data_IF_646594613094
#
_entry.id   IF_646594613094
#
_cell.length_a   1.000
_cell.length_b   1.000
_cell.length_c   1.000
_cell.angle_alpha   90.00
_cell.angle_beta   90.00
_cell.angle_gamma   90.00
#
_symmetry.space_group_name_H-M   'P 1'
#
loop_
_entity.id
_entity.type
_entity.pdbx_description
1 polymer ?
#
# COMPACT_ATOMS: atom_id res chain seq x y z
N UNK A 1 -18.47 17.14 17.96
CA UNK A 1 -18.64 16.27 16.56
C UNK A 1 -18.37 15.32 16.63
N UNK A 2 -18.45 13.60 17.12
CA UNK A 2 -17.83 12.34 17.08
C UNK A 2 -18.25 12.46 15.44
N UNK A 3 -17.74 12.54 14.37
CA UNK A 3 -17.69 12.31 13.32
C UNK A 3 -17.32 10.56 13.14
N UNK A 4 -18.45 9.08 13.36
CA UNK A 4 -17.69 7.70 13.59
C UNK A 4 -16.49 7.57 13.20
N UNK A 5 -15.16 7.55 13.84
CA UNK A 5 -13.59 7.29 13.25
C UNK A 5 -14.02 6.28 12.53
N UNK A 6 -14.76 5.07 12.80
CA UNK A 6 -14.93 3.83 11.30
C UNK A 6 -15.51 4.57 10.03
N UNK A 7 -16.64 5.77 10.24
CA UNK A 7 -16.76 6.26 8.80
C UNK A 7 -15.22 6.93 8.35
N UNK A 8 -14.78 7.73 8.53
CA UNK A 8 -13.74 8.56 8.77
C UNK A 8 -12.54 7.35 7.45
N UNK A 9 -12.35 6.19 8.44
CA UNK A 9 -11.16 5.23 7.83
C UNK A 9 -11.83 4.60 6.89
N UNK A 10 -13.15 3.96 6.46
CA UNK A 10 -14.12 3.75 5.44
C UNK A 10 -13.77 4.24 4.17
N UNK A 11 -13.54 5.88 4.58
CA UNK A 11 -13.54 6.95 3.73
C UNK A 11 -12.45 7.04 2.61
N UNK A 12 -11.19 6.54 4.27
CA UNK A 12 -9.66 6.83 3.51
C UNK A 12 -9.19 5.66 2.49
N UNK A 13 -9.85 4.89 2.77
CA UNK A 13 -9.42 2.88 1.86
C UNK A 13 -10.29 3.31 0.57
N UNK A 14 -11.50 3.58 0.45
CA UNK A 14 -12.34 4.17 -0.16
C UNK A 14 -11.13 5.58 -1.15
N UNK A 15 -10.95 6.42 -0.92
CA UNK A 15 -10.11 7.48 -1.23
C UNK A 15 -8.50 7.11 -1.74
N UNK A 16 -7.79 5.76 -1.11
CA UNK A 16 -7.10 5.13 -1.90
C UNK A 16 -7.10 4.33 -3.11
N UNK A 17 -8.25 4.12 -2.98
CA UNK A 17 -8.74 2.84 -4.19
C UNK A 17 -8.90 3.58 -5.23
N UNK A 18 -9.79 4.40 -5.47
CA UNK A 18 -9.84 5.66 -6.14
C UNK A 18 -9.01 6.54 -6.77
N UNK A 19 -7.87 6.69 -6.00
CA UNK A 19 -6.65 7.96 -6.12
C UNK A 19 -5.96 6.60 -7.00
N UNK A 20 -5.37 5.24 -6.69
CA UNK A 20 -5.09 4.13 -7.34
C UNK A 20 -5.65 4.70 -9.08
N UNK A 21 -6.42 3.79 -9.01
CA UNK A 21 -6.87 3.74 -9.80
C UNK A 21 -7.19 4.97 -10.90
N UNK A 22 -7.33 6.37 -10.70
CA UNK A 22 -7.08 7.47 -11.44
C UNK A 22 -5.79 7.58 -11.60
N UNK A 23 -5.19 7.16 -11.23
CA UNK A 23 -3.67 7.33 -10.96
C UNK A 23 -2.81 6.19 -12.20
N UNK A 24 -3.34 5.48 -12.54
CA UNK A 24 -3.31 4.20 -13.32
C UNK A 24 -3.11 2.83 -13.12
N UNK A 25 -3.04 2.56 -11.68
CA UNK A 25 -3.33 1.39 -11.39
C UNK A 25 -3.78 0.54 -11.96
N UNK A 26 -3.75 -0.78 -12.41
CA UNK A 26 -4.70 -1.77 -13.39
C UNK A 26 -4.87 -3.44 -12.61
N UNK A 27 -3.61 -3.30 -11.79
CA UNK A 27 -3.63 -4.60 -10.53
C UNK A 27 -3.67 -4.04 -9.42
N UNK A 28 -4.01 -5.21 -8.77
CA UNK A 28 -4.16 -4.81 -7.28
C UNK A 28 -4.27 -6.78 -6.86
N UNK A 29 -2.88 -6.42 -5.68
CA UNK A 29 -2.39 -7.61 -5.42
C UNK A 29 -2.13 -7.57 -3.38
N UNK A 30 -3.30 -8.30 -2.89
CA UNK A 30 -3.00 -7.90 -1.55
C UNK A 30 -3.29 -9.33 -0.88
N UNK A 31 -2.61 -9.67 0.41
CA UNK A 31 -2.92 -10.81 1.01
C UNK A 31 -4.04 -10.14 2.39
N UNK A 32 -4.60 -10.93 2.91
CA UNK A 32 -5.69 -11.19 3.66
C UNK A 32 -5.64 -10.37 5.05
N UNK A 33 -6.29 -9.60 5.89
CA UNK A 33 -5.62 -9.32 6.98
C UNK A 33 -7.00 -8.40 7.35
N UNK A 34 -7.44 -8.37 8.53
CA UNK A 34 -8.67 -7.42 9.27
C UNK A 34 -7.98 -6.02 9.34
N UNK A 35 -6.85 -5.54 9.67
CA UNK A 35 -7.33 -4.12 8.91
C UNK A 35 -6.92 -3.19 7.99
N UNK A 36 -6.97 -3.84 7.17
CA UNK A 36 -7.11 -3.53 5.68
C UNK A 36 -8.17 -4.21 5.06
N UNK A 37 -9.14 -5.03 5.80
CA UNK A 37 -10.59 -5.57 5.05
C UNK A 37 -11.33 -4.83 3.85
N UNK A 38 -11.55 -3.57 4.62
CA UNK A 38 -12.30 -2.70 3.95
C UNK A 38 -11.47 -1.81 2.84
N UNK A 39 -10.42 -2.08 2.48
CA UNK A 39 -9.63 -1.62 1.43
C UNK A 39 -9.39 -2.70 0.35
N UNK A 40 -9.27 -4.26 0.61
CA UNK A 40 -9.60 -5.14 0.26
C UNK A 40 -10.52 -5.52 -0.67
N UNK A 41 -12.24 -4.93 0.31
CA UNK A 41 -13.50 -5.03 -0.26
C UNK A 41 -13.54 -4.14 -1.46
N UNK A 42 -13.15 -3.14 -1.42
CA UNK A 42 -13.84 -1.63 -2.35
C UNK A 42 -12.29 -1.67 -3.35
N UNK A 43 -11.43 -2.53 -3.55
CA UNK A 43 -10.49 -3.19 -4.52
C UNK A 43 -10.97 -4.42 -5.41
N UNK A 44 -11.55 -5.01 -4.48
CA UNK A 44 -12.13 -6.17 -5.06
C UNK A 44 -13.68 -5.60 -6.23
N UNK A 45 -13.90 -4.81 -5.62
CA UNK A 45 -15.57 -4.12 -6.41
C UNK A 45 -14.98 -2.88 -7.57
N UNK A 46 -13.90 -2.45 -7.19
CA UNK A 46 -13.67 -1.33 -7.76
C UNK A 46 -12.70 -1.69 -8.94
N UNK A 47 -11.65 -2.14 -9.15
CA UNK A 47 -10.48 -2.65 -9.84
C UNK A 47 -11.37 -3.60 -11.57
N UNK A 48 -12.20 -4.52 -10.90
CA UNK A 48 -13.21 -4.94 -12.06
C UNK A 48 -13.87 -3.91 -12.85
N UNK A 49 -14.66 -2.78 -11.91
CA UNK A 49 -15.24 -2.02 -12.51
C UNK A 49 -14.63 -0.79 -13.67
N UNK A 50 -13.07 -1.00 -13.25
CA UNK A 50 -12.37 0.03 -13.99
C UNK A 50 -11.88 -0.42 -15.14
N UNK A 51 -11.69 -1.68 -15.42
CA UNK A 51 -10.87 -2.53 -16.63
C UNK A 51 -9.65 -3.07 -16.19
N UNK A 52 -9.56 -3.22 -14.19
CA UNK A 52 -8.30 -3.65 -14.00
C UNK A 52 -8.79 -4.91 -13.36
N UNK A 53 -7.66 -5.88 -12.40
CA UNK A 53 -8.09 -7.03 -12.03
C UNK A 53 -7.20 -6.92 -10.64
N UNK A 54 -8.30 -7.52 -9.85
CA UNK A 54 -8.14 -7.95 -8.41
C UNK A 54 -7.59 -9.21 -7.85
N UNK A 55 -6.77 -9.53 -7.10
CA UNK A 55 -5.98 -10.89 -6.50
C UNK A 55 -5.96 -10.74 -5.56
N UNK A 56 -6.55 -11.59 -4.44
CA UNK A 56 -6.33 -11.78 -3.00
C UNK A 56 -5.00 -13.12 -2.76
N UNK A 57 -4.33 -12.73 -2.42
CA UNK A 57 -2.83 -13.77 -2.58
C UNK A 57 -3.22 -14.70 -1.24
N UNK A 58 -2.44 -15.58 -0.84
CA UNK A 58 -2.38 -16.45 0.57
C UNK A 58 -1.34 -15.38 1.24
N UNK A 59 -0.60 -15.00 0.69
CA UNK A 59 0.47 -14.21 1.82
C UNK A 59 1.20 -12.99 1.05
N UNK A 60 1.49 -12.04 1.92
CA UNK A 60 2.06 -10.71 1.03
C UNK A 60 3.17 -11.08 -0.02
N UNK A 61 4.18 -12.05 0.59
CA UNK A 61 5.13 -12.11 -0.67
C UNK A 61 4.49 -12.75 -2.16
N UNK A 62 3.81 -13.00 -2.25
CA UNK A 62 2.95 -13.64 -2.82
C UNK A 62 1.93 -12.34 -3.96
N UNK A 63 1.47 -11.93 -2.70
CA UNK A 63 1.19 -10.70 -3.66
C UNK A 63 1.97 -9.75 -4.27
N UNK A 64 3.32 -9.06 -3.74
CA UNK A 64 4.29 -8.66 -4.54
C UNK A 64 4.98 -8.84 -5.60
N UNK A 65 5.43 -10.40 -5.57
CA UNK A 65 5.22 -11.25 -6.69
C UNK A 65 4.56 -11.49 -7.78
N UNK A 66 3.09 -11.55 -7.39
CA UNK A 66 2.38 -11.10 -8.48
C UNK A 66 2.64 -9.66 -9.03
N UNK A 67 2.23 -8.44 -8.25
CA UNK A 67 2.64 -7.53 -8.65
C UNK A 67 3.81 -7.21 -9.42
N UNK A 68 5.26 -8.04 -9.31
CA UNK A 68 6.45 -7.59 -9.96
C UNK A 68 6.08 -8.41 -11.25
N UNK A 69 5.53 -9.59 -11.57
CA UNK A 69 5.03 -10.07 -13.29
C UNK A 69 4.21 -9.05 -13.71
N UNK A 70 2.98 -8.65 -13.08
CA UNK A 70 2.27 -7.36 -13.65
C UNK A 70 3.14 -6.24 -14.17
N UNK A 71 4.33 -5.28 -13.90
CA UNK A 71 4.76 -4.49 -13.89
C UNK A 71 5.88 -4.83 -14.99
N UNK A 72 6.50 -5.68 -14.94
CA UNK A 72 7.24 -6.46 -16.19
C UNK A 72 6.12 -6.25 -16.92
N UNK A 73 5.19 -6.62 -17.47
CA UNK A 73 3.53 -6.56 -18.66
C UNK A 73 3.32 -5.10 -19.12
N UNK A 74 3.78 -3.60 -18.72
CA UNK A 74 3.86 -2.88 -18.31
C UNK A 74 2.83 -2.10 -17.66
N UNK A 75 2.05 -2.79 -16.60
CA UNK A 75 0.75 -2.29 -16.12
C UNK A 75 1.61 -2.00 -14.20
N UNK A 76 0.97 -0.91 -14.48
CA UNK A 76 1.12 -0.15 -12.62
C UNK A 76 0.09 -1.02 -12.02
N UNK A 77 1.06 -1.73 -11.00
CA UNK A 77 0.55 -2.42 -9.47
C UNK A 77 -0.03 -1.89 -8.38
N UNK A 78 -0.73 -1.76 -7.68
CA UNK A 78 -1.30 -1.91 -6.40
C UNK A 78 -0.66 -2.63 -5.39
N UNK A 79 -0.68 -2.89 -4.28
CA UNK A 79 -0.08 -3.98 -3.42
C UNK A 79 -0.16 -3.10 -1.94
N UNK A 80 -1.43 -3.65 -1.17
CA UNK A 80 -1.59 -3.37 0.25
C UNK A 80 -0.96 -4.56 1.49
N UNK A 81 -1.29 -3.74 2.24
CA UNK A 81 -0.48 -4.84 3.31
C UNK A 81 -0.44 -3.84 5.01
N UNK A 82 -0.22 -4.16 5.75
CA UNK A 82 0.43 -3.71 7.20
C UNK A 82 2.00 -4.02 7.62
N UNK A 83 2.57 -3.43 8.56
CA UNK A 83 4.20 -3.44 8.52
C UNK A 83 4.45 -4.72 8.36
N UNK A 84 4.03 -5.85 9.37
CA UNK A 84 4.26 -7.10 9.02
C UNK A 84 4.70 -7.52 7.66
N UNK A 85 3.78 -7.61 6.76
CA UNK A 85 3.50 -7.82 5.53
C UNK A 85 4.91 -6.97 4.90
N UNK A 86 4.86 -5.66 5.22
CA UNK A 86 6.56 -4.82 4.18
C UNK A 86 7.58 -5.80 4.51
N UNK A 87 7.64 -6.18 6.13
CA UNK A 87 9.11 -6.65 6.16
C UNK A 87 8.77 -8.02 5.56
N UNK A 88 8.30 -8.80 5.63
CA UNK A 88 8.40 -10.08 4.95
C UNK A 88 8.04 -9.95 3.35
N UNK A 89 8.07 -8.97 2.66
CA UNK A 89 8.16 -8.61 1.23
C UNK A 89 9.42 -7.90 0.60
N UNK A 90 10.19 -7.76 1.28
CA UNK A 90 11.65 -7.02 1.38
C UNK A 90 12.24 -8.14 0.28
N UNK A 91 12.52 -9.47 -0.04
CA UNK A 91 13.28 -9.50 -1.11
C UNK A 91 12.63 -9.50 -2.41
N UNK A 92 11.35 -9.83 -2.27
CA UNK A 92 10.39 -9.79 -3.55
C UNK A 92 10.67 -7.19 -4.03
N UNK A 93 10.59 -6.93 -2.61
CA UNK A 93 10.94 -5.40 -3.28
C UNK A 93 12.37 -4.73 -3.82
N UNK A 94 13.38 -5.68 -3.44
CA UNK A 94 14.09 -5.57 -3.78
C UNK A 94 14.63 -6.38 -5.05
N UNK A 95 13.74 -7.16 -6.11
CA UNK A 95 13.78 -7.68 -7.07
C UNK A 95 13.42 -6.75 -8.19
N UNK A 96 11.74 -5.96 -7.27
CA UNK A 96 11.38 -5.12 -7.90
C UNK A 96 11.94 -3.47 -8.37
N UNK A 97 13.32 -3.26 -7.41
CA UNK A 97 13.91 -2.14 -7.29
C UNK A 97 14.97 -2.32 -8.30
N UNK A 98 15.81 -3.53 -8.35
CA UNK A 98 16.81 -3.98 -9.42
C UNK A 98 16.39 -4.21 -10.90
N UNK A 99 15.00 -4.69 -11.24
CA UNK A 99 14.54 -4.68 -12.53
C UNK A 99 13.47 -3.77 -13.01
N UNK A 100 14.32 -2.48 -12.36
CA UNK A 100 13.14 -1.18 -12.51
C UNK A 100 11.67 -1.32 -12.96
N UNK A 101 10.72 -2.32 -11.91
CA UNK A 101 10.11 -2.21 -11.74
C UNK A 101 8.86 -1.44 -11.33
N UNK A 102 7.99 -0.95 -11.71
CA UNK A 102 7.01 0.45 -11.21
C UNK A 102 6.06 -0.29 -10.23
N UNK A 103 5.94 -0.01 -8.82
CA UNK A 103 4.92 -0.40 -8.05
C UNK A 103 4.62 0.54 -7.02
N UNK A 104 3.28 0.39 -7.00
CA UNK A 104 3.02 1.42 -5.52
C UNK A 104 2.21 0.77 -4.74
N UNK A 105 3.08 0.59 -3.56
CA UNK A 105 2.24 0.04 -1.97
C UNK A 105 2.17 1.07 -0.75
N UNK A 106 0.92 0.56 -0.86
CA UNK A 106 -0.29 1.21 0.20
C UNK A 106 0.09 0.26 1.84
N UNK A 107 0.67 1.34 2.27
CA UNK A 107 0.99 -0.02 4.02
C UNK A 107 0.60 0.71 5.16
N UNK A 108 -0.44 0.31 5.77
CA UNK A 108 -0.92 0.74 7.03
C UNK A 108 0.00 0.25 8.19
N UNK A 109 -0.15 1.41 8.65
CA UNK A 109 0.83 1.90 10.28
C UNK A 109 -0.34 1.92 10.99
N UNK A 110 -0.03 0.55 11.47
CA UNK A 110 -1.17 -0.26 12.55
C UNK A 110 -0.17 -1.27 13.43
N UNK A 111 0.31 -1.19 14.54
CA UNK A 111 0.48 -2.15 14.92
C UNK A 111 -0.31 -2.89 15.82
N UNK A 112 -0.72 -4.57 15.52
CA UNK A 112 -1.00 -5.46 15.86
C UNK A 112 -0.45 -5.17 17.21
N UNK A 113 -0.61 -5.64 18.19
CA UNK A 113 -0.40 -5.74 19.63
C UNK A 113 0.19 -6.92 19.56
N UNK A 114 1.92 -6.85 19.72
CA UNK A 114 3.01 -8.04 19.58
C UNK A 114 2.42 -9.48 20.80
N UNK A 115 1.55 -8.41 21.94
CA UNK A 115 1.11 -9.65 22.94
C UNK A 115 -0.10 -8.49 23.45
N UNK A 116 -1.59 -9.07 24.30
CA UNK A 116 -2.64 -8.55 24.78
C UNK A 116 -2.80 -7.57 25.44
N UNK A 117 -1.22 -7.41 26.20
CA UNK A 117 -0.90 -6.83 27.04
C UNK A 117 -0.23 -5.40 26.61
N UNK A 118 0.59 -5.60 25.52
CA UNK A 118 1.23 -4.40 24.54
C UNK A 118 0.41 -2.88 24.48
N UNK A 119 0.41 -1.98 24.84
CA UNK A 119 0.06 -0.94 24.92
C UNK A 119 0.18 -0.27 23.12
N UNK A 120 -0.61 0.10 22.49
CA UNK A 120 -1.08 0.42 21.21
C UNK A 120 0.43 2.01 21.27
N UNK A 121 1.92 1.08 21.43
CA UNK A 121 2.85 2.37 21.19
C UNK A 121 2.83 3.15 19.85
N UNK A 122 2.82 4.50 19.91
CA UNK A 122 3.20 5.74 19.30
C UNK A 122 4.02 5.62 18.38
N UNK A 123 4.59 4.69 18.07
CA UNK A 123 5.91 4.59 17.69
C UNK A 123 6.44 3.47 16.82
N UNK A 124 6.09 3.37 15.15
CA UNK A 124 6.53 2.65 13.75
C UNK A 124 6.82 4.04 13.11
N UNK A 125 6.54 5.53 13.34
CA UNK A 125 6.75 6.54 12.24
C UNK A 125 8.04 6.55 12.40
N UNK A 126 9.07 6.64 13.42
CA UNK A 126 10.39 7.12 13.10
C UNK A 126 11.04 5.45 11.64
N UNK A 127 10.32 4.80 11.75
CA UNK A 127 10.55 3.17 11.38
C UNK A 127 10.84 3.58 9.19
N UNK A 128 9.30 4.42 9.01
CA UNK A 128 9.19 4.59 7.97
C UNK A 128 9.26 6.03 7.67
N UNK A 129 10.45 6.98 8.48
CA UNK A 129 11.47 8.04 8.17
C UNK A 129 12.66 7.17 7.35
N UNK A 130 12.75 6.14 7.56
CA UNK A 130 14.05 5.11 6.77
C UNK A 130 13.55 4.00 6.79
N UNK A 131 12.04 3.70 5.43
CA UNK A 131 11.77 2.13 5.02
C UNK A 131 12.87 1.51 3.69
N UNK A 132 14.22 2.13 4.08
CA UNK A 132 15.01 1.21 3.65
C UNK A 132 14.55 -0.24 3.45
N UNK A 133 14.59 -0.67 2.22
CA UNK A 133 14.54 -2.44 2.52
C UNK A 133 15.76 -2.90 3.28
N UNK A 134 15.49 -4.02 4.27
CA UNK A 134 16.98 -4.84 4.14
C UNK A 134 17.87 -4.62 4.04
N UNK A 135 18.23 -4.65 2.32
CA UNK A 135 19.08 -4.01 1.60
C UNK A 135 19.80 -2.59 1.57
N UNK A 136 19.01 -2.12 1.83
CA UNK A 136 19.69 -0.30 1.81
C UNK A 136 19.18 0.15 0.86
N UNK A 137 18.38 -0.43 -0.12
CA UNK A 137 18.02 0.40 -1.11
C UNK A 137 16.63 1.80 -0.80
N UNK A 138 17.15 3.42 -1.77
CA UNK A 138 16.13 4.27 -0.88
C UNK A 138 14.71 3.15 -1.31
N UNK A 139 13.51 3.51 -0.83
CA UNK A 139 12.09 3.74 -1.19
C UNK A 139 11.71 5.01 -0.70
N UNK A 140 10.84 5.70 -1.87
CA UNK A 140 10.31 6.97 -1.34
C UNK A 140 9.20 6.52 -0.96
N UNK A 141 8.92 7.21 -0.05
CA UNK A 141 7.50 7.49 0.85
C UNK A 141 7.02 8.18 1.19
N UNK A 142 5.80 8.22 0.74
CA UNK A 142 4.74 9.29 0.78
C UNK A 142 3.85 9.33 2.08
N UNK A 143 3.65 10.03 2.58
CA UNK A 143 2.40 9.65 4.26
C UNK A 143 1.62 11.01 4.32
N UNK A 144 0.05 10.49 3.71
CA UNK A 144 -0.32 11.86 4.06
C UNK A 144 -0.99 12.02 4.93
N UNK A 145 -1.08 13.46 5.30
CA UNK A 145 -1.93 13.71 7.26
C UNK A 145 -2.96 14.25 7.04
N UNK A 146 -3.68 13.87 5.51
CA UNK A 146 -5.44 14.39 5.76
C UNK A 146 -5.59 13.71 4.78
N UNK A 147 -7.18 13.04 4.50
CA UNK A 147 -7.84 12.52 3.14
C UNK A 147 -8.01 13.12 2.41
N UNK A 148 -7.63 14.54 2.03
CA UNK A 148 -7.75 15.19 1.60
C UNK A 148 -6.08 15.21 0.41
N UNK A 149 -5.08 15.30 1.19
CA UNK A 149 -4.00 14.67 0.77
C UNK A 149 -3.49 13.79 0.30
N UNK A 150 -4.17 12.31 1.23
CA UNK A 150 -4.24 11.00 0.78
C UNK A 150 -4.59 10.69 -1.25
N UNK A 151 -5.50 11.62 -1.40
CA UNK A 151 -5.85 11.56 -2.76
C UNK A 151 -4.37 12.22 -3.58
N UNK A 152 -4.03 13.07 -3.13
CA UNK A 152 -3.30 13.66 -4.05
C UNK A 152 -1.83 13.07 -3.80
N UNK A 153 -1.71 12.37 -2.96
CA UNK A 153 -0.48 11.41 -2.86
C UNK A 153 -0.53 10.37 -3.13
N UNK A 154 -1.07 9.76 -3.23
CA UNK A 154 -1.40 9.05 -4.29
C UNK A 154 -1.23 8.69 -5.26
N UNK A 155 -1.54 9.67 -6.21
CA UNK A 155 -1.72 10.09 -7.53
C UNK A 155 -0.23 10.37 -7.85
N UNK A 156 0.92 11.18 -6.52
CA UNK A 156 1.73 11.55 -7.18
C UNK A 156 2.59 10.10 -6.74
N UNK A 157 2.15 9.70 -6.17
CA UNK A 157 3.21 7.65 -5.66
C UNK A 157 2.84 7.45 -7.44
N UNK A 158 2.05 7.36 -7.92
CA UNK A 158 1.61 6.28 -9.44
C UNK A 158 2.91 7.48 -10.14
N UNK A 159 2.25 9.03 -10.12
CA UNK A 159 3.62 9.25 -10.93
C UNK A 159 4.92 9.12 -11.01
N UNK A 160 5.08 9.05 -9.49
CA UNK A 160 6.73 8.78 -9.08
C UNK A 160 7.28 7.52 -9.34
N UNK A 161 6.74 6.55 -9.32
CA UNK A 161 6.61 5.22 -9.09
C UNK A 161 7.09 4.57 -10.90
N UNK A 162 6.04 5.40 -11.71
CA UNK A 162 6.14 5.51 -13.23
C UNK A 162 7.37 5.76 -14.04
N UNK A 163 7.47 7.02 -13.44
CA UNK A 163 8.67 8.28 -13.94
C UNK A 163 10.09 7.62 -13.37
N UNK A 164 9.90 6.92 -12.30
CA UNK A 164 11.15 6.39 -11.67
C UNK A 164 11.46 5.40 -11.85
N UNK A 165 10.24 4.66 -12.84
CA UNK A 165 10.55 3.00 -12.70
C UNK A 165 10.87 2.16 -11.42
N UNK A 166 10.32 2.60 -9.99
CA UNK A 166 10.98 2.34 -8.78
C UNK A 166 9.58 1.80 -8.42
N UNK A 167 9.42 1.21 -6.94
CA UNK A 167 8.53 0.84 -5.86
C UNK A 167 8.57 2.54 -5.02
N UNK A 168 7.37 2.93 -5.10
CA UNK A 168 6.51 3.89 -4.45
C UNK A 168 6.15 3.58 -3.14
N UNK A 169 5.90 3.83 -1.86
CA UNK A 169 5.13 3.47 -0.73
C UNK A 169 4.56 4.78 -0.45
N UNK A 170 3.25 4.43 -0.32
CA UNK A 170 2.37 5.25 0.48
C UNK A 170 1.90 4.90 1.88
N UNK A 171 2.29 5.52 3.08
CA UNK A 171 1.83 4.99 4.26
C UNK A 171 0.96 5.47 4.90
N UNK A 172 -0.12 4.62 5.19
CA UNK A 172 -1.71 4.81 5.22
C UNK A 172 -1.76 5.25 7.14
N UNK A 173 -1.96 6.55 7.29
CA UNK A 173 -1.97 6.33 9.31
C UNK A 173 -3.34 5.78 9.58
N UNK A 174 -3.47 5.56 10.79
CA UNK A 174 -4.48 4.54 11.72
C UNK A 174 -5.95 5.58 11.31
N UNK A 175 -5.65 6.66 11.38
CA UNK A 175 -6.79 8.64 11.99
C UNK A 175 -7.19 8.53 9.88
N UNK A 176 -6.40 8.18 8.87
CA UNK A 176 -7.24 8.85 7.67
C UNK A 176 -8.25 7.89 7.26
#
# INVERSE_FOLDING_TARGET
MIVDQQQLVFSGFQACIAAALRGGCRAYFASPSPLHASLLNEGARRFPEQHGSFVQAANPVEALSMALGAAQMGVLPLVSGNFSDFLAMQEVLQSLYRQECPCVLAILLYQEPAWPEASPLAYPYPCFLNPWPASGLPLISLMPSSLSQLHQLVWQACELARTGSQPVAVVLGPLL
#
